data_IF_173879808676
#
_entry.id   IF_173879808676
#
_cell.length_a   1.000
_cell.length_b   1.000
_cell.length_c   1.000
_cell.angle_alpha   90.00
_cell.angle_beta   90.00
_cell.angle_gamma   90.00
#
_symmetry.space_group_name_H-M   'P 1'
#
loop_
_entity.id
_entity.type
_entity.pdbx_description
1 polymer ?
#
# COMPACT_ATOMS: atom_id res chain seq x y z
N UNK A 1 5.02 19.57 6.10
CA UNK A 1 3.85 19.30 5.95
C UNK A 1 3.84 17.92 6.87
N UNK A 2 1.65 18.16 6.78
CA UNK A 2 1.10 16.77 6.95
C UNK A 2 0.24 16.27 6.15
N UNK A 3 0.93 14.44 6.01
CA UNK A 3 0.47 13.38 5.20
C UNK A 3 -1.19 13.01 6.23
N UNK A 4 -2.51 13.29 5.69
CA UNK A 4 -3.53 12.80 6.40
C UNK A 4 -3.59 11.38 6.16
N UNK A 5 -3.83 10.29 6.82
CA UNK A 5 -4.62 9.39 6.20
C UNK A 5 -5.75 8.76 5.14
N UNK A 6 -5.41 7.97 4.16
CA UNK A 6 -6.83 7.78 3.26
C UNK A 6 -7.17 6.94 3.97
N UNK A 7 -9.21 7.06 3.56
CA UNK A 7 -9.70 6.18 3.69
C UNK A 7 -9.41 4.68 2.70
N UNK A 8 -9.33 3.38 3.41
CA UNK A 8 -9.17 1.95 3.20
C UNK A 8 -10.59 1.70 1.94
N UNK A 9 -10.75 2.80 0.61
CA UNK A 9 -12.07 2.70 -0.06
C UNK A 9 -11.42 2.18 -1.40
N UNK A 10 -11.56 1.64 -2.21
CA UNK A 10 -11.42 1.21 -3.48
C UNK A 10 -11.46 2.34 -4.59
N UNK A 11 -12.82 3.28 -4.56
CA UNK A 11 -13.31 4.25 -5.08
C UNK A 11 -11.69 5.23 -4.94
N UNK A 12 -12.01 5.88 -3.66
CA UNK A 12 -11.24 6.54 -3.48
C UNK A 12 -10.10 6.36 -4.22
N UNK A 13 -9.06 5.25 -3.71
CA UNK A 13 -7.71 4.59 -4.41
C UNK A 13 -7.86 5.02 -5.94
N UNK A 14 -8.78 4.68 -6.62
CA UNK A 14 -8.70 4.37 -8.20
C UNK A 14 -9.47 5.80 -8.64
N UNK A 15 -9.75 6.85 -7.92
CA UNK A 15 -9.95 8.19 -8.47
C UNK A 15 -8.81 8.85 -8.21
N UNK A 16 -7.99 8.42 -7.07
CA UNK A 16 -6.53 9.42 -6.59
C UNK A 16 -5.76 9.02 -7.90
N UNK A 17 -5.21 7.48 -7.87
CA UNK A 17 -4.55 7.27 -8.79
C UNK A 17 -4.19 7.44 -10.01
N UNK A 18 -5.98 7.62 -10.49
CA UNK A 18 -5.91 8.28 -11.69
C UNK A 18 -5.47 9.40 -11.86
N UNK A 19 -5.72 10.24 -11.12
CA UNK A 19 -5.58 11.91 -11.13
C UNK A 19 -4.51 12.10 -10.94
N UNK A 20 -3.60 11.35 -10.66
CA UNK A 20 -1.88 11.50 -10.57
C UNK A 20 -1.11 10.66 -11.69
N UNK A 21 -2.37 9.86 -12.26
CA UNK A 21 -1.80 9.54 -13.58
C UNK A 21 -1.84 7.97 -14.00
N UNK A 22 -2.25 7.40 -13.49
CA UNK A 22 -2.89 5.79 -13.60
C UNK A 22 -3.58 5.27 -14.62
N UNK A 23 -3.34 4.22 -15.66
CA UNK A 23 -3.85 4.54 -16.85
C UNK A 23 -5.61 3.63 -16.61
N UNK A 24 -6.64 4.41 -17.00
CA UNK A 24 -8.07 3.71 -16.92
C UNK A 24 -8.19 1.99 -17.03
N UNK A 25 -7.32 1.34 -17.24
CA UNK A 25 -7.14 0.11 -17.49
C UNK A 25 -7.47 -0.37 -16.45
N UNK A 26 -6.37 0.46 -15.14
CA UNK A 26 -6.46 0.28 -13.92
C UNK A 26 -7.47 0.23 -13.20
N UNK A 27 -7.73 -0.67 -11.69
CA UNK A 27 -8.32 -0.02 -10.70
C UNK A 27 -8.16 -0.52 -9.98
N UNK A 28 -9.16 -0.02 -8.25
CA UNK A 28 -8.42 -0.94 -6.93
C UNK A 28 -10.32 -1.90 -6.72
N UNK A 29 -10.13 -2.76 -6.91
CA UNK A 29 -11.47 -3.55 -6.36
C UNK A 29 -11.65 -4.11 -5.05
N UNK A 30 -12.76 -4.03 -4.22
CA UNK A 30 -12.60 -4.31 -3.04
C UNK A 30 -12.87 -5.82 -3.05
N UNK A 31 -11.76 -6.38 -1.86
CA UNK A 31 -12.29 -8.47 -1.63
C UNK A 31 -13.24 -7.92 -0.61
N UNK A 32 -14.43 -8.95 -1.07
CA UNK A 32 -15.14 -9.22 -0.13
C UNK A 32 -15.21 -10.32 0.62
N UNK A 33 -14.06 -11.89 0.61
CA UNK A 33 -13.83 -12.80 1.06
C UNK A 33 -12.93 -13.01 1.07
N UNK A 34 -12.60 -14.64 2.31
CA UNK A 34 -10.97 -14.97 2.19
C UNK A 34 -11.23 -16.30 1.99
N UNK A 35 -12.20 -17.12 0.84
CA UNK A 35 -12.59 -18.06 0.59
C UNK A 35 -12.91 -18.49 -0.41
N UNK A 36 -12.39 -17.54 -1.57
CA UNK A 36 -12.04 -17.57 -2.89
C UNK A 36 -10.78 -16.72 -3.49
N UNK A 37 -10.39 -17.43 -4.12
CA UNK A 37 -9.28 -17.29 -5.12
C UNK A 37 -9.57 -15.79 -5.69
N UNK A 38 -8.80 -15.02 -5.32
CA UNK A 38 -8.67 -13.13 -6.16
C UNK A 38 -7.75 -13.47 -7.27
N UNK A 39 -7.96 -12.85 -8.40
CA UNK A 39 -6.75 -12.85 -9.12
C UNK A 39 -6.59 -10.98 -9.40
N UNK A 40 -5.16 -11.27 -9.13
CA UNK A 40 -4.86 -9.52 -9.44
C UNK A 40 -3.22 -8.99 -9.46
N UNK A 41 -2.67 -7.74 -9.74
CA UNK A 41 -1.33 -7.49 -9.79
C UNK A 41 -0.82 -7.10 -8.28
N UNK A 42 -1.38 -6.98 -7.53
CA UNK A 42 -1.07 -6.69 -6.12
C UNK A 42 -2.52 -6.91 -5.14
N UNK A 43 -2.39 -7.13 -3.84
CA UNK A 43 -2.98 -7.24 -3.06
C UNK A 43 -3.19 -6.41 -1.74
N UNK A 44 -3.34 -4.62 -1.04
CA UNK A 44 -3.51 -4.41 -0.32
C UNK A 44 -4.49 -4.67 0.83
N UNK A 45 -4.07 -4.41 1.96
CA UNK A 45 -3.98 -5.17 3.10
C UNK A 45 -4.29 -3.92 4.12
N UNK A 46 -5.71 -3.38 4.84
CA UNK A 46 -5.75 -1.85 5.93
C UNK A 46 -6.09 -2.86 7.15
N UNK A 47 -4.90 -2.83 8.28
CA UNK A 47 -5.58 -3.52 9.43
C UNK A 47 -5.29 -2.90 10.47
N UNK A 48 -5.78 -3.39 11.54
CA UNK A 48 -5.46 -2.73 13.33
C UNK A 48 -4.32 -3.93 13.61
N UNK A 49 -2.90 -3.18 14.37
CA UNK A 49 -2.72 -4.33 15.10
C UNK A 49 -2.93 -3.78 16.34
N UNK A 50 -2.13 -4.78 16.94
CA UNK A 50 -2.43 -4.54 19.06
C UNK A 50 -1.12 -3.82 19.50
N UNK A 51 0.32 -4.50 19.17
CA UNK A 51 1.36 -3.65 19.14
C UNK A 51 1.98 -3.01 18.19
N UNK A 52 2.70 -1.37 18.41
CA UNK A 52 3.12 -0.98 16.96
C UNK A 52 4.26 -1.31 16.52
N UNK A 53 4.51 -3.10 16.65
CA UNK A 53 5.00 -3.07 15.27
C UNK A 53 4.20 -4.11 14.06
N UNK A 54 5.27 -4.15 13.22
CA UNK A 54 4.83 -5.16 11.82
C UNK A 54 4.69 -6.28 12.48
N UNK A 55 3.30 -6.97 11.97
CA UNK A 55 3.17 -8.34 12.25
C UNK A 55 3.62 -9.45 11.60
N UNK A 56 3.37 -9.09 10.16
CA UNK A 56 4.16 -10.01 8.70
C UNK A 56 5.41 -9.97 9.27
N UNK A 57 6.06 -11.22 9.29
CA UNK A 57 7.09 -11.96 9.51
C UNK A 57 7.62 -13.18 8.03
N UNK A 58 9.10 -12.55 7.99
CA UNK A 58 9.18 -13.67 6.18
C UNK A 58 10.78 -13.09 6.10
N UNK A 59 11.54 -13.63 5.25
CA UNK A 59 13.02 -13.76 4.44
C UNK A 59 13.01 -11.99 3.88
N UNK A 60 13.90 -11.46 4.40
CA UNK A 60 13.91 -9.51 3.89
C UNK A 60 14.43 -9.82 2.62
N UNK A 61 13.87 -9.25 1.48
CA UNK A 61 14.77 -9.44 -0.19
C UNK A 61 15.09 -8.24 0.06
N UNK A 62 16.10 -7.74 -1.22
CA UNK A 62 16.36 -6.31 -1.28
C UNK A 62 15.85 -6.47 -2.88
N UNK A 63 14.63 -5.16 -3.08
CA UNK A 63 14.54 -5.08 -4.61
C UNK A 63 14.35 -3.85 -4.68
N UNK A 64 13.85 -3.28 -5.81
CA UNK A 64 14.13 -1.81 -5.80
C UNK A 64 12.94 -0.96 -6.03
N UNK A 65 12.99 0.43 -6.07
CA UNK A 65 11.63 1.19 -5.83
C UNK A 65 10.78 0.76 -4.08
N UNK A 66 11.67 0.09 -3.08
CA UNK A 66 11.27 0.49 -1.85
C UNK A 66 11.27 1.38 -1.35
N UNK A 67 9.83 2.24 -1.16
CA UNK A 67 9.54 3.65 -0.09
C UNK A 67 9.21 3.55 1.28
N UNK A 68 10.42 4.00 2.08
CA UNK A 68 10.31 3.95 3.37
C UNK A 68 9.05 5.39 4.03
N UNK A 69 8.29 4.48 5.29
CA UNK A 69 7.34 4.83 5.90
C UNK A 69 8.44 5.82 6.62
N UNK A 70 8.44 7.23 6.54
CA UNK A 70 9.39 8.11 7.71
C UNK A 70 8.73 8.99 8.51
N UNK A 71 8.73 9.45 9.65
CA UNK A 71 8.00 10.25 10.97
C UNK A 71 7.26 10.95 9.75
N UNK A 72 7.78 12.01 8.89
CA UNK A 72 6.85 12.94 8.25
C UNK A 72 6.11 12.41 7.12
N UNK A 73 5.62 10.92 7.00
CA UNK A 73 5.06 10.40 6.18
C UNK A 73 3.92 9.33 7.14
N UNK A 74 3.97 9.42 8.29
CA UNK A 74 3.64 8.68 9.03
C UNK A 74 1.67 7.65 9.16
N UNK A 75 1.22 8.96 8.59
CA UNK A 75 -0.09 8.45 8.11
C UNK A 75 -0.17 8.26 6.76
N UNK A 76 0.64 8.38 6.19
CA UNK A 76 0.44 8.24 4.32
C UNK A 76 1.29 6.91 4.39
N UNK A 77 0.53 5.69 4.50
CA UNK A 77 0.68 3.80 4.64
C UNK A 77 -0.15 3.72 3.44
N UNK A 78 -0.55 4.16 3.65
CA UNK A 78 -1.90 4.10 2.41
C UNK A 78 -1.25 3.67 0.55
N UNK A 79 -0.70 5.37 0.58
CA UNK A 79 -0.18 5.96 -0.32
C UNK A 79 0.91 5.47 -0.67
N UNK A 80 1.80 4.90 0.27
CA UNK A 80 3.24 4.02 0.46
C UNK A 80 3.04 2.89 -0.18
N UNK A 81 2.17 2.17 0.53
CA UNK A 81 1.17 0.91 -0.16
C UNK A 81 0.80 0.60 -1.42
N UNK A 82 0.00 1.56 -2.36
CA UNK A 82 -0.50 2.33 -3.67
C UNK A 82 0.42 1.98 -4.17
N UNK A 83 1.64 2.86 -3.60
CA UNK A 83 2.90 3.17 -4.62
C UNK A 83 3.88 1.65 -4.84
N UNK A 84 3.83 1.44 -4.20
CA UNK A 84 4.73 -0.08 -4.11
C UNK A 84 4.03 -1.22 -5.15
N UNK A 85 2.59 -1.28 -4.40
CA UNK A 85 1.64 -1.77 -5.50
C UNK A 85 1.57 -1.70 -6.85
N UNK A 86 1.59 -0.46 -7.40
CA UNK A 86 1.79 0.11 -8.58
C UNK A 86 3.16 -0.08 -9.27
N UNK A 87 3.67 0.67 -8.82
CA UNK A 87 5.17 0.50 -9.70
C UNK A 87 6.00 -1.16 -9.61
N UNK A 88 5.44 -2.15 -8.49
CA UNK A 88 6.08 -3.20 -8.54
C UNK A 88 4.85 -4.62 -9.89
N UNK A 89 3.44 -3.88 -9.98
CA UNK A 89 2.57 -4.74 -10.99
C UNK A 89 3.07 -3.97 -12.38
N UNK A 90 4.20 -2.98 -13.12
CA UNK A 90 4.21 -2.23 -13.90
C UNK A 90 2.92 -1.39 -14.33
N UNK A 91 1.95 -1.06 -13.58
CA UNK A 91 0.91 -0.58 -14.28
C UNK A 91 0.78 0.36 -15.36
N UNK A 92 0.12 0.47 -16.10
CA UNK A 92 0.42 1.73 -17.19
C UNK A 92 0.14 3.12 -16.72
N UNK A 93 1.72 4.07 -16.79
CA UNK A 93 1.25 5.53 -15.80
C UNK A 93 1.28 6.34 -17.84
N UNK A 94 0.66 7.52 -17.45
CA UNK A 94 0.44 8.09 -18.27
C UNK A 94 1.57 9.20 -18.40
N UNK A 95 2.54 9.59 -19.81
CA UNK A 95 3.50 9.92 -19.50
C UNK A 95 3.69 11.80 -19.35
N UNK A 96 4.41 11.92 -18.41
CA UNK A 96 5.16 13.07 -17.77
C UNK A 96 3.87 13.52 -16.78
N UNK A 97 2.76 12.34 -16.12
CA UNK A 97 2.87 12.46 -15.06
C UNK A 97 3.10 12.78 -13.24
N UNK A 98 2.05 12.51 -12.66
CA UNK A 98 2.92 12.76 -11.37
C UNK A 98 4.02 11.40 -10.87
N UNK A 99 2.39 10.43 -11.21
CA UNK A 99 3.04 8.85 -11.02
C UNK A 99 4.83 8.86 -12.23
N UNK A 100 4.57 8.45 -12.83
CA UNK A 100 5.29 8.52 -14.22
C UNK A 100 6.78 9.21 -13.76
N UNK A 101 6.58 10.97 -13.08
CA UNK A 101 8.36 11.28 -12.54
C UNK A 101 8.76 10.84 -11.36
N UNK A 102 7.88 10.45 -10.31
CA UNK A 102 7.99 9.71 -9.00
C UNK A 102 8.86 8.28 -9.89
N UNK A 103 7.93 7.24 -10.22
CA UNK A 103 8.45 6.19 -10.98
C UNK A 103 9.79 6.21 -10.87
N UNK A 104 10.20 7.32 -12.40
CA UNK A 104 11.43 7.33 -12.65
C UNK A 104 12.46 7.86 -11.58
N UNK A 105 12.18 9.07 -10.86
CA UNK A 105 12.72 9.60 -9.92
C UNK A 105 13.22 8.59 -8.45
N UNK A 106 12.21 8.18 -8.30
CA UNK A 106 12.91 6.67 -6.98
C UNK A 106 13.53 5.45 -7.60
N UNK A 107 13.84 5.58 -8.93
CA UNK A 107 15.02 4.64 -9.67
C UNK A 107 16.55 4.26 -9.16
N UNK A 108 16.74 3.27 -8.21
CA UNK A 108 17.61 3.41 -7.82
C UNK A 108 18.27 4.57 -6.53
N UNK A 109 16.78 5.09 -6.04
CA UNK A 109 17.12 5.66 -5.14
C UNK A 109 17.56 4.55 -3.84
N UNK A 110 18.10 4.93 -2.51
CA UNK A 110 17.68 4.25 -1.46
C UNK A 110 16.55 4.82 -0.99
N UNK A 111 15.75 3.55 -0.09
CA UNK A 111 14.22 3.81 0.95
C UNK A 111 14.12 5.08 1.33
N UNK A 112 15.32 5.62 1.61
CA UNK A 112 14.90 6.92 2.38
C UNK A 112 14.84 8.27 1.31
N UNK A 113 15.59 8.08 0.37
CA UNK A 113 16.06 9.22 -0.92
C UNK A 113 14.30 8.88 -1.27
N UNK A 114 13.86 7.23 -1.78
CA UNK A 114 12.66 7.46 -2.43
C UNK A 114 11.40 8.10 -1.58
N UNK A 115 11.58 8.21 0.12
CA UNK A 115 10.57 9.00 0.51
C UNK A 115 11.04 10.22 0.93
N UNK A 116 12.14 11.12 0.36
CA UNK A 116 12.50 12.59 0.08
C UNK A 116 11.64 12.71 -1.27
N UNK A 117 11.52 11.87 -2.41
CA UNK A 117 10.84 12.27 -3.39
C UNK A 117 9.16 12.48 -3.15
N UNK A 118 8.73 11.60 -2.56
CA UNK A 118 7.36 11.96 -2.20
C UNK A 118 7.11 12.79 -0.87
N UNK A 119 8.05 13.36 -0.34
CA UNK A 119 8.19 14.26 0.60
C UNK A 119 8.19 15.64 0.21
N UNK A 120 9.11 15.93 -1.19
CA UNK A 120 9.52 17.22 -1.63
C UNK A 120 8.17 17.46 -2.49
N UNK A 121 7.58 16.59 -3.02
CA UNK A 121 6.59 16.64 -3.94
C UNK A 121 5.03 17.10 -3.82
N UNK A 122 5.44 19.03 -4.28
CA UNK A 122 4.66 19.81 -3.67
C UNK A 122 2.76 19.31 -4.50
N UNK A 123 3.01 18.94 -5.27
CA UNK A 123 1.31 18.89 -6.23
C UNK A 123 1.01 17.44 -5.86
N UNK A 124 1.48 16.04 -5.72
CA UNK A 124 1.46 14.81 -5.18
C UNK A 124 0.60 15.75 -3.28
N UNK A 125 1.59 16.36 -2.82
CA UNK A 125 1.23 16.97 -1.87
C UNK A 125 -0.55 17.31 -1.35
N UNK A 126 -0.49 18.22 -2.39
CA UNK A 126 -1.93 19.18 -2.73
C UNK A 126 -3.39 18.36 -2.89
N UNK A 127 -3.00 17.47 -3.72
CA UNK A 127 -3.70 15.98 -4.64
C UNK A 127 -3.93 15.12 -3.09
N UNK A 128 -3.17 14.89 -2.42
CA UNK A 128 -3.56 13.89 -1.64
C UNK A 128 -3.93 14.46 -0.32
N UNK A 129 -4.41 15.82 0.32
CA UNK A 129 -5.24 16.09 0.87
C UNK A 129 -6.74 16.29 0.21
N UNK A 130 -6.60 16.49 -0.61
CA UNK A 130 -7.63 16.56 -0.94
C UNK A 130 -8.36 15.01 -1.27
N UNK A 131 -7.85 14.18 -1.65
CA UNK A 131 -8.60 12.46 -1.69
C UNK A 131 -8.56 12.24 0.13
N UNK A 132 -7.48 12.84 0.75
CA UNK A 132 -8.00 12.51 2.07
C UNK A 132 -9.19 12.81 2.84
N UNK A 133 -9.84 14.42 2.59
CA UNK A 133 -10.50 15.05 3.08
C UNK A 133 -12.18 14.24 2.03
N UNK A 134 -12.24 13.42 1.13
CA UNK A 134 -13.37 12.86 0.23
C UNK A 134 -13.88 11.71 1.33
N UNK A 135 -13.11 10.66 2.36
CA UNK A 135 -13.28 9.93 2.58
C UNK A 135 -14.64 10.44 3.68
N UNK A 136 -15.45 9.43 4.02
CA UNK A 136 -17.02 9.43 5.07
C UNK A 136 -16.03 9.34 6.74
N UNK A 137 -15.05 8.86 6.89
CA UNK A 137 -15.03 8.68 8.15
C UNK A 137 -14.52 10.11 8.45
N UNK A 138 -14.16 10.41 10.06
CA UNK A 138 -13.35 11.79 10.44
C UNK A 138 -11.85 11.51 10.31
N UNK A 139 -11.25 12.70 9.95
CA UNK A 139 -10.43 12.40 9.54
C UNK A 139 -9.39 12.25 10.84
N UNK A 140 -8.51 11.23 11.65
CA UNK A 140 -7.58 11.49 12.79
C UNK A 140 -6.58 11.70 12.86
N UNK A 141 -5.94 12.82 13.86
CA UNK A 141 -4.39 12.45 13.95
C UNK A 141 -3.73 10.66 14.35
N UNK A 142 -4.51 10.54 14.39
CA UNK A 142 -4.13 8.89 14.93
C UNK A 142 -5.08 7.66 14.21
N UNK A 143 -4.66 7.33 13.17
CA UNK A 143 -5.37 6.40 12.15
C UNK A 143 -5.05 4.87 12.82
N UNK A 144 -6.01 4.14 13.31
CA UNK A 144 -5.39 2.90 13.95
C UNK A 144 -5.36 1.74 12.68
N UNK A 145 -4.93 2.35 11.50
CA UNK A 145 -5.11 1.13 10.76
C UNK A 145 -3.78 1.57 9.82
N UNK A 146 -2.90 0.61 9.98
CA UNK A 146 -1.83 0.37 9.21
C UNK A 146 -1.72 -0.92 7.20
N UNK A 147 -1.87 0.07 6.63
CA UNK A 147 -1.58 -0.53 5.25
C UNK A 147 -0.07 -0.82 4.61
N UNK A 148 -0.44 -2.22 4.30
CA UNK A 148 0.96 -2.77 3.43
C UNK A 148 0.22 -3.32 2.22
N UNK A 149 1.51 -3.83 1.15
CA UNK A 149 1.19 -4.57 -0.19
C UNK A 149 1.87 -6.14 -0.28
N UNK A 150 0.86 -7.14 -0.97
CA UNK A 150 1.52 -8.27 -1.00
C UNK A 150 1.31 -8.06 -2.93
N UNK A 151 2.93 -8.91 -3.57
CA UNK A 151 3.19 -8.76 -4.71
C UNK A 151 3.42 -10.46 -4.72
N UNK A 152 3.34 -10.65 -6.40
CA UNK A 152 3.18 -12.21 -6.83
C UNK A 152 5.09 -12.39 -6.64
N UNK A 153 4.37 -13.81 -5.75
CA UNK A 153 6.18 -14.56 -4.93
C UNK A 153 6.39 -14.48 -3.83
N UNK A 154 4.54 -14.00 -3.20
CA UNK A 154 4.53 -13.56 -1.63
C UNK A 154 5.60 -12.35 -1.26
N UNK A 155 5.72 -11.45 -1.94
CA UNK A 155 6.92 -9.91 -1.57
C UNK A 155 5.87 -9.69 -0.98
N UNK A 156 6.04 -9.34 0.14
CA UNK A 156 5.20 -8.01 1.13
C UNK A 156 5.97 -7.14 1.44
N UNK A 157 5.38 -5.55 0.75
CA UNK A 157 5.62 -4.26 0.95
C UNK A 157 5.22 -3.50 2.46
N UNK A 158 6.24 -3.41 3.31
CA UNK A 158 5.55 -2.73 4.96
C UNK A 158 6.47 -1.25 4.88
N UNK A 159 6.02 0.20 4.21
CA UNK A 159 6.65 0.80 4.64
C UNK A 159 7.50 1.37 5.70
N UNK A 160 7.50 0.64 7.27
CA UNK A 160 7.88 0.53 8.53
C UNK A 160 8.94 -0.38 8.64
N UNK A 161 9.26 -1.58 7.21
CA UNK A 161 9.81 -2.28 8.03
C UNK A 161 11.38 -1.60 6.76
N UNK A 162 12.39 -2.34 6.97
CA UNK A 162 13.64 -1.56 6.34
C UNK A 162 13.47 -2.14 4.91
N UNK A 163 13.33 -3.50 4.57
CA UNK A 163 13.28 -3.98 3.30
C UNK A 163 11.42 -4.74 3.32
N UNK A 164 11.52 -4.73 1.80
CA UNK A 164 10.88 -5.97 2.04
C UNK A 164 10.93 -7.64 2.19
N UNK A 165 9.97 -8.00 2.63
CA UNK A 165 9.88 -9.45 2.85
C UNK A 165 9.27 -10.79 2.49
N UNK A 166 9.85 -11.55 1.82
CA UNK A 166 9.61 -12.89 1.52
C UNK A 166 8.32 -13.53 2.37
N UNK A 167 7.13 -13.60 2.66
CA UNK A 167 6.31 -14.35 3.20
C UNK A 167 6.38 -15.80 3.61
N UNK A 168 6.30 -16.75 4.43
CA UNK A 168 6.29 -18.43 4.19
C UNK A 168 4.99 -18.94 3.34
N UNK A 169 4.47 -18.41 2.86
CA UNK A 169 2.96 -18.83 2.20
C UNK A 169 3.20 -19.89 1.13
N UNK A 170 2.50 -20.63 0.51
CA UNK A 170 2.70 -21.29 -0.09
C UNK A 170 1.04 -21.81 -1.27
N UNK A 171 0.90 -22.10 -1.83
CA UNK A 171 -0.08 -21.73 -2.75
C UNK A 171 -0.54 -20.62 -4.14
N UNK A 172 -1.82 -20.79 -4.11
CA UNK A 172 -2.39 -19.45 -5.38
C UNK A 172 -1.75 -18.38 -4.05
N UNK A 173 -1.56 -16.99 -5.15
CA UNK A 173 -0.97 -15.56 -3.90
C UNK A 173 -1.81 -15.18 -2.72
N UNK A 174 -3.42 -15.12 -3.34
CA UNK A 174 -4.31 -14.51 -2.76
C UNK A 174 -4.58 -15.81 -1.43
N UNK A 175 -4.99 -16.97 -1.75
CA UNK A 175 -5.16 -17.95 -0.82
C UNK A 175 -4.36 -18.42 0.20
N UNK A 176 -3.07 -18.35 -0.05
CA UNK A 176 -1.85 -18.16 0.59
C UNK A 176 -1.32 -17.18 1.70
N UNK A 177 -2.23 -15.69 1.16
CA UNK A 177 -1.98 -14.98 1.95
C UNK A 177 -3.24 -14.77 2.96
N UNK A 178 -4.50 -15.36 2.54
CA UNK A 178 -5.95 -15.26 2.92
C UNK A 178 -5.57 -15.93 4.44
N UNK A 179 -4.82 -17.11 4.16
CA UNK A 179 -4.67 -18.01 5.69
C UNK A 179 -4.12 -17.85 6.46
N UNK A 180 -2.75 -17.00 6.02
CA UNK A 180 -2.02 -16.42 7.02
C UNK A 180 -2.82 -15.14 7.90
N UNK A 181 -3.10 -14.33 7.08
CA UNK A 181 -3.89 -12.97 8.14
C UNK A 181 -5.37 -13.89 8.41
N UNK A 182 -6.03 -14.98 7.91
CA UNK A 182 -6.45 -16.05 9.63
C UNK A 182 -5.69 -16.36 10.47
N UNK A 183 -4.84 -17.06 10.43
CA UNK A 183 -4.17 -17.13 11.45
C UNK A 183 -3.55 -15.79 12.24
N UNK A 184 -3.28 -14.91 12.04
CA UNK A 184 -2.81 -13.64 12.12
C UNK A 184 -4.15 -12.75 13.27
N UNK A 185 -5.68 -13.25 12.53
CA UNK A 185 -6.85 -13.06 13.58
C UNK A 185 -7.16 -14.05 14.42
N UNK A 186 -6.58 -15.49 14.14
CA UNK A 186 -7.01 -16.17 15.43
C UNK A 186 -6.03 -15.79 16.47
N UNK A 187 -4.98 -15.44 16.20
CA UNK A 187 -3.80 -15.49 17.14
C UNK A 187 -3.68 -13.79 17.81
N UNK A 188 -4.54 -12.99 17.08
CA UNK A 188 -5.28 -11.84 18.13
C UNK A 188 -3.81 -11.24 17.98
N UNK A 189 -2.96 -11.55 16.56
CA UNK A 189 -2.10 -9.95 15.95
C UNK A 189 -2.55 -9.02 15.09
N UNK A 190 -4.00 -9.09 14.93
CA UNK A 190 -4.25 -7.96 14.24
C UNK A 190 -5.89 -8.77 14.65
N UNK A 191 -7.05 -7.60 13.97
CA UNK A 191 -8.27 -7.25 14.52
C UNK A 191 -8.73 -7.78 13.58
N UNK A 192 -10.02 -8.36 13.47
CA UNK A 192 -11.05 -8.70 12.43
C UNK A 192 -11.59 -7.94 12.20
N UNK A 193 -11.30 -6.27 12.09
CA UNK A 193 -11.92 -5.23 11.45
C UNK A 193 -10.48 -4.38 11.05
N UNK A 194 -11.01 -5.34 9.56
CA UNK A 194 -9.29 -4.68 8.36
C UNK A 194 -10.52 -4.45 7.20
N UNK A 195 -9.38 -4.10 5.97
CA UNK A 195 -9.94 -4.05 4.62
C UNK A 195 -9.27 -4.74 3.66
N UNK A 196 -9.45 -4.92 2.77
CA UNK A 196 -8.79 -5.54 1.69
C UNK A 196 -8.86 -5.15 0.08
N UNK A 197 -8.01 -4.47 -0.77
CA UNK A 197 -8.22 -4.50 -2.02
C UNK A 197 -7.20 -5.08 -3.02
N UNK A 198 -7.75 -5.44 -4.05
CA UNK A 198 -6.54 -5.62 -5.52
C UNK A 198 -6.50 -4.98 -5.76
N UNK A 199 -5.35 -4.54 -6.87
CA UNK A 199 -5.19 -3.80 -7.98
C UNK A 199 -5.18 -4.99 -9.32
N UNK A 200 -6.03 -4.50 -9.96
CA UNK A 200 -6.18 -5.66 -11.46
C UNK A 200 -6.33 -4.21 -12.54
#
# INVERSE_FOLDING_TARGET
MNWPALESDPEIFTQYFRTIGLSSQWEFSEIFSFDEEVEGSAILLAYKFYEQSSVFEGEPIQLENFIKQTPVLDNACGLIAALHGIFAANADLQEGSILFEIKSQIANKSPLEAAEVIINNQALHDIHLQFAAEGQSEITDCPNYHFVVLLPGFILYDGIKNNPIRLPCEGSLSMGFFNLVKQLIETERIAEDMNMMVLI
#
